data_IF_769409520793
#
_entry.id   IF_769409520793
#
_cell.length_a   1.000
_cell.length_b   1.000
_cell.length_c   1.000
_cell.angle_alpha   90.00
_cell.angle_beta   90.00
_cell.angle_gamma   90.00
#
_symmetry.space_group_name_H-M   'P 1'
#
loop_
_entity.id
_entity.type
_entity.pdbx_description
1 polymer ?
#
# COMPACT_ATOMS: atom_id res chain seq x y z
N UNK A 1 14.59 -0.50 44.74
CA UNK A 1 14.54 0.98 45.19
C UNK A 1 12.97 1.14 45.28
N UNK A 2 12.22 1.85 46.37
CA UNK A 2 11.36 2.37 46.54
C UNK A 2 10.06 1.33 46.25
N UNK A 3 9.42 0.77 47.20
CA UNK A 3 8.62 1.39 48.32
C UNK A 3 7.18 2.60 48.05
N UNK A 4 6.11 1.65 48.61
CA UNK A 4 4.37 2.16 49.54
C UNK A 4 3.95 2.77 48.22
N UNK A 5 2.45 1.79 48.28
CA UNK A 5 1.44 2.39 49.29
C UNK A 5 -0.17 3.17 48.97
N UNK A 6 -1.04 3.34 48.60
CA UNK A 6 -1.67 2.52 48.98
C UNK A 6 -3.37 2.34 49.18
N UNK A 7 -3.83 0.97 49.75
CA UNK A 7 -5.00 1.42 49.80
C UNK A 7 -6.13 0.79 48.79
N UNK A 8 -6.73 -0.36 48.78
CA UNK A 8 -8.14 -0.67 49.21
C UNK A 8 -8.32 -1.93 49.68
N UNK A 9 -8.20 -2.11 51.18
CA UNK A 9 -8.65 -3.31 51.86
C UNK A 9 -10.25 -4.26 51.46
N UNK A 10 -10.24 -5.01 51.74
CA UNK A 10 -11.72 -6.27 51.30
C UNK A 10 -12.47 -6.01 50.81
N UNK A 11 -12.89 -6.32 49.57
CA UNK A 11 -14.30 -6.78 49.16
C UNK A 11 -14.72 -8.30 49.27
N UNK A 12 -14.19 -8.50 50.61
CA UNK A 12 -15.10 -9.92 51.33
C UNK A 12 -16.59 -9.18 51.60
N UNK A 13 -17.38 -8.71 50.37
CA UNK A 13 -19.04 -8.19 50.97
C UNK A 13 -19.33 -9.51 51.98
N UNK A 14 -19.37 -8.78 53.41
CA UNK A 14 -19.84 -9.62 54.28
C UNK A 14 -20.98 -10.38 54.06
N UNK A 15 -21.12 -12.08 54.89
CA UNK A 15 -21.94 -12.81 54.12
C UNK A 15 -23.46 -11.72 54.34
N UNK A 16 -23.33 -11.11 55.83
CA UNK A 16 -24.50 -10.43 56.33
C UNK A 16 -24.75 -9.65 55.11
N UNK A 17 -24.59 -8.61 54.10
CA UNK A 17 -24.56 -7.94 53.22
C UNK A 17 -24.95 -8.16 52.17
N UNK A 18 -24.63 -9.93 51.84
CA UNK A 18 -25.21 -10.65 50.81
C UNK A 18 -26.51 -11.02 50.82
N UNK A 19 -26.63 -11.36 52.44
CA UNK A 19 -28.33 -11.87 52.97
C UNK A 19 -28.70 -10.56 53.11
N UNK A 20 -28.48 -9.76 53.05
CA UNK A 20 -29.24 -8.45 53.36
C UNK A 20 -29.52 -8.00 51.71
N UNK A 21 -29.04 -7.82 50.75
CA UNK A 21 -29.28 -7.85 49.20
C UNK A 21 -29.92 -8.40 49.06
N UNK A 22 -29.69 -10.22 49.38
CA UNK A 22 -30.85 -11.12 48.41
C UNK A 22 -32.34 -11.10 49.53
N UNK A 23 -32.61 -10.44 50.94
CA UNK A 23 -33.64 -10.34 51.27
C UNK A 23 -34.30 -9.14 50.83
N UNK A 24 -33.48 -7.96 50.49
CA UNK A 24 -33.67 -6.99 50.04
C UNK A 24 -34.26 -7.19 48.48
N UNK A 25 -33.98 -7.67 47.71
CA UNK A 25 -34.29 -8.49 46.56
C UNK A 25 -35.77 -8.69 46.29
N UNK A 26 -35.63 -9.96 47.15
CA UNK A 26 -37.05 -10.70 47.75
C UNK A 26 -38.12 -9.65 48.10
N UNK A 27 -37.81 -8.79 49.18
CA UNK A 27 -38.98 -8.22 49.40
C UNK A 27 -39.49 -6.69 48.76
N UNK A 28 -38.21 -6.23 47.78
CA UNK A 28 -38.84 -5.87 47.06
C UNK A 28 -39.30 -6.54 45.73
N UNK A 29 -39.02 -7.34 45.43
CA UNK A 29 -40.22 -8.16 44.37
C UNK A 29 -40.88 -8.54 45.12
N UNK A 30 -41.33 -8.88 46.61
CA UNK A 30 -42.83 -8.76 46.98
C UNK A 30 -43.88 -8.40 47.32
N UNK A 31 -42.94 -6.83 47.00
CA UNK A 31 -43.65 -5.43 47.08
C UNK A 31 -43.93 -4.89 45.57
N UNK A 32 -43.20 -5.49 44.51
CA UNK A 32 -43.75 -4.76 43.42
C UNK A 32 -45.11 -6.09 42.71
N UNK A 33 -44.69 -7.33 43.18
CA UNK A 33 -45.98 -8.24 42.81
C UNK A 33 -47.35 -7.95 43.88
N UNK A 34 -46.93 -7.58 44.88
CA UNK A 34 -48.26 -7.50 45.53
C UNK A 34 -48.53 -6.42 45.57
N UNK A 35 -47.99 -4.77 44.66
CA UNK A 35 -48.62 -3.94 44.20
C UNK A 35 -49.56 -4.45 42.91
N UNK A 36 -48.63 -5.04 42.02
CA UNK A 36 -49.15 -5.43 41.25
C UNK A 36 -50.70 -6.12 41.23
N UNK A 37 -50.76 -7.42 41.72
CA UNK A 37 -51.81 -8.13 42.74
C UNK A 37 -52.60 -7.11 42.72
N UNK A 38 -52.60 -5.57 43.49
CA UNK A 38 -53.51 -5.08 44.32
C UNK A 38 -53.73 -4.92 42.96
N UNK A 39 -53.42 -3.85 41.94
CA UNK A 39 -53.82 -2.99 41.13
C UNK A 39 -54.65 -3.82 39.98
N UNK A 40 -54.31 -5.37 39.62
CA UNK A 40 -54.99 -5.93 38.92
C UNK A 40 -56.32 -6.21 39.72
N UNK A 41 -56.53 -6.73 41.09
CA UNK A 41 -57.20 -6.84 42.07
C UNK A 41 -58.38 -5.59 41.55
N UNK A 42 -57.86 -4.33 41.94
CA UNK A 42 -58.55 -3.29 42.28
C UNK A 42 -59.48 -2.89 40.48
N UNK A 43 -58.77 -3.26 39.10
CA UNK A 43 -59.23 -3.51 37.98
C UNK A 43 -60.29 -4.09 37.81
N UNK A 44 -59.78 -5.42 38.09
CA UNK A 44 -60.58 -6.49 37.61
C UNK A 44 -62.11 -6.37 38.70
N UNK A 45 -61.95 -5.50 40.00
CA UNK A 45 -63.35 -5.34 40.57
C UNK A 45 -64.39 -4.49 39.95
N UNK A 46 -63.12 -2.84 39.22
CA UNK A 46 -63.54 -2.28 38.07
C UNK A 46 -64.52 -2.54 36.67
N UNK A 47 -63.28 -3.67 36.39
CA UNK A 47 -64.00 -4.62 35.15
C UNK A 47 -65.08 -5.20 35.17
N UNK A 48 -65.43 -5.91 36.51
CA UNK A 48 -66.14 -6.84 36.81
C UNK A 48 -67.87 -5.89 36.51
N UNK A 49 -67.65 -4.75 37.65
CA UNK A 49 -68.63 -3.51 37.72
C UNK A 49 -68.98 -3.14 36.37
N UNK A 50 -68.06 -3.01 35.51
CA UNK A 50 -68.17 -2.64 34.44
C UNK A 50 -68.98 -3.66 33.37
N UNK A 51 -68.36 -4.65 33.28
CA UNK A 51 -68.96 -5.88 32.80
C UNK A 51 -70.38 -5.84 33.21
N UNK A 52 -70.52 -5.77 34.46
CA UNK A 52 -72.28 -6.64 35.13
C UNK A 52 -73.04 -5.12 33.78
N UNK A 53 -72.17 -3.68 34.41
CA UNK A 53 -73.71 -2.62 34.18
C UNK A 53 -73.46 -2.93 32.32
N UNK A 54 -72.72 -3.06 31.38
CA UNK A 54 -72.63 -3.76 30.05
C UNK A 54 -73.10 -4.65 29.91
N UNK A 55 -73.13 -5.82 30.64
CA UNK A 55 -74.23 -7.12 30.58
C UNK A 55 -75.48 -6.84 30.00
N UNK A 56 -75.62 -7.43 28.87
CA UNK A 56 -77.50 -7.78 28.54
C UNK A 56 -77.89 -8.03 29.91
N UNK A 57 -77.29 -8.52 30.59
CA UNK A 57 -78.23 -9.06 31.82
C UNK A 57 -78.73 -8.34 32.52
N UNK A 58 -77.92 -6.71 32.70
CA UNK A 58 -78.30 -5.85 33.79
C UNK A 58 -79.00 -5.01 33.33
N UNK A 59 -79.18 -5.05 31.96
CA UNK A 59 -80.81 -4.17 31.74
C UNK A 59 -81.66 -4.83 31.44
N UNK A 60 -81.53 -6.25 31.42
CA UNK A 60 -82.69 -6.99 31.34
C UNK A 60 -83.09 -6.92 32.96
N UNK A 61 -82.23 -6.70 34.01
CA UNK A 61 -82.66 -7.14 35.46
C UNK A 61 -83.48 -5.67 35.76
N UNK A 62 -82.88 -4.68 34.93
CA UNK A 62 -83.80 -2.77 35.37
C UNK A 62 -84.34 -2.92 34.69
N UNK A 63 -84.60 -3.43 33.28
CA UNK A 63 -86.06 -3.37 32.65
C UNK A 63 -87.09 -4.24 33.49
N UNK A 64 -86.73 -5.56 33.95
CA UNK A 64 -87.85 -6.33 34.82
C UNK A 64 -87.95 -5.32 36.12
N UNK A 65 -87.31 -4.45 37.22
CA UNK A 65 -87.30 -4.00 38.41
C UNK A 65 -88.38 -2.79 37.93
N UNK A 66 -88.24 -2.12 36.43
CA UNK A 66 -88.75 -1.07 35.79
C UNK A 66 -90.26 -1.52 35.35
N UNK A 67 -90.57 -2.60 35.05
CA UNK A 67 -91.63 -3.20 34.43
C UNK A 67 -92.58 -3.60 35.96
N UNK A 68 -92.23 -4.40 36.90
CA UNK A 68 -92.95 -4.44 38.34
C UNK A 68 -92.88 -3.35 39.11
N UNK A 69 -92.14 -2.47 39.18
CA UNK A 69 -93.04 -0.80 39.40
C UNK A 69 -93.70 -0.63 38.55
N UNK A 70 -93.93 -0.13 37.10
CA UNK A 70 -95.20 0.31 36.66
C UNK A 70 -95.94 -1.08 36.85
N UNK A 71 -96.50 -2.08 36.74
CA UNK A 71 -97.66 -2.86 37.75
C UNK A 71 -98.18 -3.02 38.85
N UNK A 72 -96.70 -2.67 39.34
CA UNK A 72 -97.40 -2.34 41.15
C UNK A 72 -98.33 -0.64 41.46
N UNK A 73 -97.38 0.29 40.68
CA UNK A 73 -98.33 1.40 40.07
C UNK A 73 -99.81 1.12 38.89
N UNK A 74 -99.82 0.57 38.77
CA UNK A 74 -101.47 -0.17 38.01
C UNK A 74 -101.80 -0.58 38.84
N UNK A 75 -101.65 -1.42 39.72
CA UNK A 75 -102.40 -2.06 40.64
C UNK A 75 -102.82 -1.28 41.61
N UNK A 76 -101.99 -0.12 42.40
CA UNK A 76 -102.60 1.17 43.54
C UNK A 76 -103.30 1.70 42.34
N UNK A 77 -103.33 2.22 41.56
CA UNK A 77 -104.22 2.99 40.88
C UNK A 77 -105.60 2.08 40.91
N UNK A 78 -105.40 1.39 40.44
CA UNK A 78 -107.18 -0.40 40.35
C UNK A 78 -107.39 -0.21 41.62
N UNK A 79 -106.73 -0.25 42.63
CA UNK A 79 -107.34 0.49 43.92
C UNK A 79 -107.82 0.92 44.48
N UNK A 80 -107.11 1.89 44.01
CA UNK A 80 -107.53 3.62 44.58
C UNK A 80 -109.03 3.70 43.95
N UNK A 81 -108.84 3.86 42.33
CA UNK A 81 -110.24 3.86 41.82
C UNK A 81 -111.52 2.72 42.26
N UNK A 82 -111.03 1.40 42.70
CA UNK A 82 -111.72 0.84 42.91
C UNK A 82 -112.62 0.82 44.57
N UNK A 83 -111.33 1.73 45.37
CA UNK A 83 -112.28 2.45 46.74
C UNK A 83 -112.67 3.44 46.51
N UNK A 84 -112.48 4.53 45.44
CA UNK A 84 -113.60 5.87 44.95
C UNK A 84 -115.01 4.72 44.56
N UNK A 85 -114.75 3.82 44.12
CA UNK A 85 -116.50 3.42 43.44
C UNK A 85 -116.82 3.00 44.36
N UNK A 86 -116.12 2.28 45.50
CA UNK A 86 -117.27 1.84 46.50
C UNK A 86 -117.48 3.28 47.44
N UNK A 87 -117.25 3.88 47.82
CA UNK A 87 -117.28 4.87 48.38
C UNK A 87 -118.13 5.92 47.67
N UNK A 88 -118.25 5.49 46.27
CA UNK A 88 -119.79 6.25 45.70
C UNK A 88 -120.87 5.64 46.32
N UNK A 89 -120.73 4.61 45.86
CA UNK A 89 -121.98 3.57 46.60
C UNK A 89 -122.15 3.57 47.78
N UNK A 90 -121.78 3.77 49.18
CA UNK A 90 -121.69 3.62 50.19
C UNK A 90 -121.98 5.13 50.71
N UNK A 91 -122.21 6.35 49.92
CA UNK A 91 -122.45 7.50 49.80
C UNK A 91 -124.07 7.19 49.53
N UNK A 92 -124.19 6.82 48.13
CA UNK A 92 -125.70 6.30 47.85
C UNK A 92 -127.00 5.43 48.45
N UNK A 93 -125.88 4.34 49.04
CA UNK A 93 -126.45 3.62 50.04
C UNK A 93 -126.93 4.76 51.55
N UNK A 94 -126.17 5.00 51.84
CA UNK A 94 -126.35 6.10 52.87
C UNK A 94 -127.60 7.06 52.60
N UNK A 95 -127.71 7.53 51.31
CA UNK A 95 -128.41 8.71 51.09
C UNK A 95 -129.92 7.97 50.86
N UNK A 96 -129.95 6.76 50.33
CA UNK A 96 -131.08 5.96 50.40
C UNK A 96 -131.95 5.56 51.78
N UNK A 97 -131.05 5.11 52.69
CA UNK A 97 -131.55 4.74 53.85
C UNK A 97 -131.93 5.64 54.51
N UNK A 98 -130.98 7.02 54.75
CA UNK A 98 -131.94 8.36 54.84
C UNK A 98 -133.10 8.48 54.82
N UNK A 99 -133.39 8.64 53.57
CA UNK A 99 -134.70 8.88 52.85
C UNK A 99 -135.87 7.29 53.70
N UNK A 100 -135.50 5.95 53.77
CA UNK A 100 -135.89 5.19 54.35
C UNK A 100 -136.44 5.56 55.57
N UNK A 101 -135.88 5.75 56.51
CA UNK A 101 -135.76 6.67 58.27
C UNK A 101 -136.47 7.44 57.87
N UNK A 102 -136.43 8.36 57.16
CA UNK A 102 -137.88 9.41 56.67
C UNK A 102 -139.44 9.18 56.52
N UNK A 103 -139.26 8.03 55.55
CA UNK A 103 -140.87 7.15 55.39
C UNK A 103 -140.98 6.52 56.70
N UNK A 104 -140.41 5.42 57.31
CA UNK A 104 -140.57 5.04 58.44
C UNK A 104 -141.38 5.71 60.02
N UNK A 105 -140.77 6.91 59.86
CA UNK A 105 -141.05 8.12 61.31
C UNK A 105 -142.46 8.57 60.43
N UNK A 106 -142.36 8.84 59.37
CA UNK A 106 -144.80 8.61 58.70
C UNK A 106 -145.60 7.97 58.93
N UNK A 107 -144.74 6.43 59.22
CA UNK A 107 -145.77 5.77 58.80
C UNK A 107 -146.10 5.07 60.31
N UNK A 108 -145.48 5.33 61.56
CA UNK A 108 -145.69 4.56 62.89
C UNK A 108 -146.66 6.00 63.46
N UNK A 109 -146.75 6.80 62.88
CA UNK A 109 -147.82 7.85 63.47
C UNK A 109 -148.86 7.58 63.51
N UNK A 110 -149.54 6.59 62.60
CA UNK A 110 -151.13 6.58 61.98
C UNK A 110 -151.70 5.50 62.40
N UNK A 111 -151.11 4.56 63.22
CA UNK A 111 -151.82 3.33 63.49
C UNK A 111 -151.91 2.56 65.32
N UNK A 112 -152.75 3.35 65.68
CA UNK A 112 -152.97 2.91 67.31
C UNK A 112 -154.36 3.26 67.35
N UNK A 113 -155.41 1.68 67.72
CA UNK A 113 -156.89 2.11 67.91
C UNK A 113 -157.23 1.24 68.21
N UNK A 114 -157.21 0.12 69.38
CA UNK A 114 -157.79 -1.26 70.33
C UNK A 114 -159.21 -1.65 69.56
N UNK A 115 -159.49 -2.64 69.21
CA UNK A 115 -160.17 -3.73 68.84
C UNK A 115 -161.83 -4.49 70.06
N UNK A 116 -162.54 -4.09 70.14
CA UNK A 116 -163.66 -4.28 71.61
C UNK A 116 -163.90 -5.76 71.40
N UNK A 117 -164.58 -6.18 72.59
CA UNK A 117 -164.78 -7.39 73.43
C UNK A 117 -166.06 -8.41 72.70
N UNK A 118 -166.46 -7.80 72.08
CA UNK A 118 -168.38 -8.33 71.70
C UNK A 118 -167.53 -9.15 70.17
N UNK A 119 -166.72 -8.62 69.43
CA UNK A 119 -166.30 -9.47 68.67
C UNK A 119 -165.55 -10.40 68.81
N UNK A 120 -165.15 -10.82 70.38
CA UNK A 120 -164.58 -11.96 70.59
C UNK A 120 -165.56 -12.58 71.15
N UNK A 121 -166.58 -12.68 71.27
CA UNK A 121 -167.80 -13.83 71.55
C UNK A 121 -168.46 -14.27 70.69
N UNK A 122 -168.92 -13.28 69.64
CA UNK A 122 -169.12 -13.79 68.36
C UNK A 122 -168.24 -14.92 67.79
N UNK A 123 -167.17 -14.75 67.55
CA UNK A 123 -165.58 -15.25 67.44
C UNK A 123 -165.99 -16.53 67.92
N UNK A 124 -166.35 -16.46 69.14
CA UNK A 124 -166.23 -18.01 70.21
C UNK A 124 -166.84 -18.74 69.71
N UNK A 125 -168.08 -18.49 69.09
CA UNK A 125 -169.71 -19.40 69.10
C UNK A 125 -169.35 -19.80 67.43
N UNK A 126 -168.73 -19.08 66.21
CA UNK A 126 -168.06 -19.58 65.22
C UNK A 126 -167.10 -20.46 65.30
N UNK A 127 -166.61 -20.04 66.01
CA UNK A 127 -165.22 -21.52 66.93
C UNK A 127 -165.34 -22.57 66.82
N UNK A 128 -166.57 -22.96 68.10
CA UNK A 128 -167.30 -24.25 68.38
C UNK A 128 -168.00 -24.82 67.23
N UNK A 129 -168.91 -23.91 66.37
CA UNK A 129 -169.53 -24.18 65.13
C UNK A 129 -168.58 -24.90 64.40
N UNK A 130 -167.46 -24.39 63.92
CA UNK A 130 -166.44 -24.99 63.37
C UNK A 130 -165.45 -26.16 63.28
N UNK A 131 -165.78 -26.04 65.01
CA UNK A 131 -165.11 -27.63 65.41
C UNK A 131 -166.00 -28.20 65.18
N UNK A 132 -167.06 -28.50 65.75
CA UNK A 132 -168.29 -29.75 65.28
C UNK A 132 -168.00 -29.70 64.07
N UNK A 133 -168.02 -29.42 62.71
CA UNK A 133 -168.02 -29.26 61.27
C UNK A 133 -166.43 -29.92 60.94
N UNK A 134 -165.60 -29.73 61.76
CA UNK A 134 -164.59 -30.05 61.83
C UNK A 134 -164.47 -31.13 62.25
N UNK A 135 -165.20 -31.58 63.10
CA UNK A 135 -165.14 -32.84 63.45
C UNK A 135 -166.04 -34.40 62.79
N UNK A 136 -166.92 -33.80 62.01
CA UNK A 136 -167.72 -34.21 61.02
C UNK A 136 -166.97 -34.73 59.81
N UNK A 137 -166.18 -33.53 59.33
CA UNK A 137 -165.29 -33.53 58.40
C UNK A 137 -164.12 -34.87 58.52
N UNK A 138 -163.44 -34.83 59.78
CA UNK A 138 -162.63 -35.27 59.78
C UNK A 138 -162.69 -37.12 60.54
N UNK A 139 -164.44 -37.10 60.72
CA UNK A 139 -165.46 -38.88 60.46
C UNK A 139 -165.04 -38.92 58.90
N UNK A 140 -165.49 -38.19 58.49
CA UNK A 140 -165.94 -38.68 57.14
C UNK A 140 -164.97 -39.03 56.16
N UNK A 141 -163.32 -38.54 56.28
CA UNK A 141 -162.30 -38.39 55.73
C UNK A 141 -161.70 -39.71 56.67
N UNK A 142 -161.90 -39.93 57.69
CA UNK A 142 -161.39 -41.54 58.58
C UNK A 142 -162.35 -42.27 57.88
N UNK A 143 -163.50 -42.59 57.36
CA UNK A 143 -164.13 -43.53 56.65
C UNK A 143 -164.07 -44.02 55.35
N UNK A 144 -163.68 -42.14 54.70
CA UNK A 144 -162.95 -42.29 53.58
C UNK A 144 -161.56 -43.41 53.08
N UNK A 145 -160.39 -42.44 54.33
CA UNK A 145 -159.55 -43.43 54.57
C UNK A 145 -159.56 -44.99 54.53
N UNK A 146 -160.56 -44.94 55.25
CA UNK A 146 -160.70 -46.91 55.86
C UNK A 146 -161.23 -47.62 54.55
N UNK A 147 -162.27 -46.77 54.04
CA UNK A 147 -162.88 -47.23 52.78
C UNK A 147 -161.88 -47.72 51.70
N UNK A 148 -160.73 -46.29 51.01
CA UNK A 148 -159.83 -46.57 50.48
C UNK A 148 -158.82 -47.34 50.24
N UNK A 149 -158.33 -47.38 52.00
CA UNK A 149 -157.53 -48.66 52.36
C UNK A 149 -158.04 -50.26 52.31
N UNK A 150 -159.25 -50.12 52.55
CA UNK A 150 -160.14 -51.59 52.51
C UNK A 150 -160.29 -51.92 51.11
N UNK A 151 -160.79 -50.81 50.28
CA UNK A 151 -161.48 -51.43 49.12
C UNK A 151 -160.30 -51.68 47.89
N UNK A 152 -160.90 -53.20 47.91
CA UNK A 152 -159.76 -54.05 46.91
C UNK A 152 -159.18 -53.05 45.20
N UNK A 153 -160.49 -52.90 45.20
CA UNK A 153 -160.52 -52.14 43.38
C UNK A 153 -159.04 -51.05 43.26
N UNK A 154 -159.48 -49.76 44.54
CA UNK A 154 -158.63 -48.87 44.71
C UNK A 154 -157.24 -49.32 45.17
N UNK A 155 -157.06 -50.12 45.77
CA UNK A 155 -155.36 -50.54 45.96
C UNK A 155 -154.83 -51.58 44.86
N UNK A 156 -155.68 -51.81 43.76
CA UNK A 156 -155.09 -52.48 42.92
C UNK A 156 -155.09 -51.20 41.72
N UNK A 157 -155.70 -50.57 41.72
CA UNK A 157 -155.46 -48.98 40.99
C UNK A 157 -153.82 -48.09 41.33
N UNK A 158 -153.71 -48.10 42.38
CA UNK A 158 -152.55 -47.30 43.78
C UNK A 158 -151.77 -48.30 43.31
N UNK A 159 -151.83 -49.79 43.11
CA UNK A 159 -150.53 -50.29 42.69
C UNK A 159 -150.17 -50.18 41.39
N UNK A 160 -150.87 -50.17 40.83
CA UNK A 160 -150.51 -50.32 39.03
C UNK A 160 -149.91 -48.80 39.30
N UNK A 161 -150.28 -47.81 39.45
CA UNK A 161 -149.90 -46.69 39.12
C UNK A 161 -148.64 -46.47 39.83
N UNK A 162 -148.06 -47.09 41.08
CA UNK A 162 -147.11 -47.28 41.24
C UNK A 162 -145.73 -47.87 40.93
N UNK A 163 -146.40 -49.02 40.25
CA UNK A 163 -145.79 -49.72 39.28
C UNK A 163 -145.29 -48.91 38.18
N UNK A 164 -146.34 -47.95 37.71
CA UNK A 164 -146.05 -46.83 36.44
C UNK A 164 -145.13 -46.05 36.76
N UNK A 165 -145.17 -45.56 37.97
CA UNK A 165 -143.97 -44.48 38.34
C UNK A 165 -142.79 -44.94 38.76
N UNK A 166 -142.73 -46.33 39.42
CA UNK A 166 -141.60 -47.29 39.21
C UNK A 166 -140.59 -47.66 37.74
N UNK A 167 -141.27 -48.05 36.84
CA UNK A 167 -141.35 -48.08 35.56
C UNK A 167 -140.53 -46.61 35.19
N UNK A 168 -141.41 -45.42 35.09
CA UNK A 168 -140.94 -44.26 34.84
C UNK A 168 -139.32 -43.73 35.88
N UNK A 169 -139.37 -44.19 36.57
CA UNK A 169 -138.02 -43.80 37.32
C UNK A 169 -137.07 -45.10 36.68
N UNK A 170 -137.12 -46.26 37.07
CA UNK A 170 -136.08 -47.10 36.19
C UNK A 170 -135.61 -46.37 34.99
N UNK A 171 -137.06 -46.11 33.92
CA UNK A 171 -136.43 -45.65 32.53
C UNK A 171 -135.94 -44.45 32.70
N UNK A 172 -136.09 -43.65 33.52
CA UNK A 172 -135.19 -42.20 34.09
C UNK A 172 -134.07 -42.81 34.36
N UNK A 173 -133.45 -43.65 35.51
CA UNK A 173 -132.59 -44.08 35.84
C UNK A 173 -131.68 -44.87 34.40
N UNK A 174 -132.22 -45.23 34.04
CA UNK A 174 -131.37 -46.00 32.43
C UNK A 174 -131.17 -44.97 31.39
N UNK A 175 -132.25 -43.51 31.40
CA UNK A 175 -131.87 -42.35 30.48
C UNK A 175 -130.82 -41.74 31.09
N UNK A 176 -130.74 -41.61 32.61
CA UNK A 176 -129.93 -40.71 33.21
C UNK A 176 -128.18 -41.71 32.79
N UNK A 177 -127.95 -43.00 32.53
CA UNK A 177 -126.64 -43.81 32.55
C UNK A 177 -126.66 -43.92 31.17
N UNK A 178 -127.65 -43.97 30.38
CA UNK A 178 -127.01 -43.46 28.96
C UNK A 178 -126.10 -41.98 28.68
N UNK A 179 -127.53 -41.29 29.43
CA UNK A 179 -126.55 -39.93 29.07
C UNK A 179 -125.30 -39.41 29.61
N UNK A 180 -124.42 -39.78 30.88
CA UNK A 180 -124.09 -40.04 31.98
C UNK A 180 -122.54 -40.90 30.92
N UNK A 181 -123.20 -42.18 30.45
CA UNK A 181 -121.79 -42.59 29.72
C UNK A 181 -121.74 -41.83 28.08
N UNK A 182 -122.74 -41.25 28.05
CA UNK A 182 -122.24 -39.84 26.87
C UNK A 182 -121.45 -39.30 27.10
N UNK A 183 -121.78 -38.40 27.79
CA UNK A 183 -121.01 -37.50 28.53
C UNK A 183 -119.67 -37.82 28.99
N UNK A 184 -119.40 -38.87 29.46
CA UNK A 184 -118.26 -39.79 29.47
C UNK A 184 -117.15 -39.90 28.40
N UNK A 185 -118.12 -40.64 27.23
CA UNK A 185 -117.11 -40.73 26.13
C UNK A 185 -117.18 -39.23 25.50
N UNK A 186 -118.05 -38.52 25.46
CA UNK A 186 -117.60 -36.98 24.38
C UNK A 186 -116.52 -36.21 25.08
N UNK A 187 -116.12 -36.38 27.00
CA UNK A 187 -115.12 -36.20 27.29
C UNK A 187 -113.82 -36.88 27.41
N UNK A 188 -114.15 -37.91 27.24
CA UNK A 188 -112.55 -39.00 26.70
C UNK A 188 -112.84 -38.49 24.88
N UNK A 189 -113.59 -38.40 24.35
CA UNK A 189 -112.88 -38.15 22.76
C UNK A 189 -112.53 -36.34 22.83
N UNK A 190 -112.98 -35.80 24.04
CA UNK A 190 -111.90 -34.28 24.03
C UNK A 190 -110.84 -34.41 24.26
N UNK A 191 -110.36 -35.40 25.26
CA UNK A 191 -109.17 -35.68 26.21
C UNK A 191 -108.06 -36.18 24.69
N UNK A 192 -108.76 -36.89 24.18
CA UNK A 192 -107.81 -37.71 23.10
C UNK A 192 -107.41 -36.57 21.49
N UNK A 193 -108.86 -35.94 21.13
CA UNK A 193 -108.63 -35.05 20.75
C UNK A 193 -107.22 -33.38 20.98
N UNK A 194 -108.00 -33.40 22.35
CA UNK A 194 -106.09 -32.07 23.29
C UNK A 194 -104.69 -32.90 22.84
N UNK A 195 -104.89 -34.46 23.16
CA UNK A 195 -103.27 -35.24 23.50
C UNK A 195 -103.14 -35.13 21.51
N UNK A 196 -104.14 -35.40 20.92
CA UNK A 196 -103.59 -35.90 19.32
C UNK A 196 -103.29 -34.29 18.83
N UNK A 197 -103.88 -33.06 19.11
CA UNK A 197 -103.43 -31.89 18.91
C UNK A 197 -102.17 -31.42 19.50
N UNK A 198 -101.82 -31.97 20.87
CA UNK A 198 -100.75 -31.52 21.08
C UNK A 198 -99.12 -32.55 20.68
N UNK A 199 -99.59 -33.60 20.12
CA UNK A 199 -98.62 -34.52 19.38
C UNK A 199 -98.37 -33.98 17.80
N UNK A 200 -99.57 -33.27 17.48
CA UNK A 200 -99.23 -32.49 16.32
C UNK A 200 -98.64 -31.44 15.95
N UNK A 201 -98.98 -30.73 17.25
CA UNK A 201 -97.71 -29.19 17.14
C UNK A 201 -96.37 -29.65 17.81
N UNK A 202 -96.51 -30.98 18.42
CA UNK A 202 -95.17 -31.23 18.87
C UNK A 202 -94.19 -31.61 17.10
N UNK A 203 -94.75 -32.83 16.59
CA UNK A 203 -94.42 -33.06 15.42
C UNK A 203 -93.93 -31.84 14.22
N UNK A 204 -95.03 -30.78 14.39
CA UNK A 204 -94.77 -29.56 13.91
C UNK A 204 -93.31 -28.70 14.20
N UNK A 205 -93.82 -28.87 15.72
CA UNK A 205 -92.27 -28.01 16.40
C UNK A 205 -90.95 -28.80 15.66
N UNK A 206 -90.88 -30.49 15.73
CA UNK A 206 -89.65 -31.13 15.34
C UNK A 206 -89.50 -30.97 13.78
N UNK A 207 -90.40 -30.70 13.27
CA UNK A 207 -90.28 -31.25 11.72
C UNK A 207 -89.88 -29.39 11.48
N UNK A 208 -90.42 -27.98 11.89
CA UNK A 208 -89.63 -27.08 12.07
C UNK A 208 -88.15 -26.58 12.59
N UNK A 209 -87.70 -27.48 13.57
CA UNK A 209 -86.04 -28.07 14.06
C UNK A 209 -85.28 -28.41 12.57
N UNK A 210 -86.15 -29.97 12.28
CA UNK A 210 -85.48 -30.20 11.22
C UNK A 210 -85.44 -29.67 10.13
N UNK A 211 -86.63 -29.34 9.94
CA UNK A 211 -86.13 -27.90 8.55
C UNK A 211 -85.00 -26.63 8.56
N UNK A 212 -85.00 -26.49 9.66
CA UNK A 212 -83.69 -25.37 10.00
C UNK A 212 -82.32 -26.23 10.10
N UNK A 213 -81.98 -27.39 10.13
CA UNK A 213 -81.18 -28.08 10.60
C UNK A 213 -80.86 -28.39 8.55
N UNK A 214 -82.03 -28.98 8.07
CA UNK A 214 -81.53 -29.15 6.47
C UNK A 214 -81.12 -28.12 5.64
N UNK A 215 -81.49 -26.82 6.54
CA UNK A 215 -81.54 -25.19 5.59
C UNK A 215 -79.85 -25.08 5.86
N UNK A 216 -79.41 -25.29 6.75
CA UNK A 216 -78.37 -24.74 7.72
C UNK A 216 -77.34 -25.79 7.07
N UNK A 217 -77.74 -27.25 6.94
CA UNK A 217 -77.12 -28.21 6.22
C UNK A 217 -76.83 -28.09 4.64
N UNK A 218 -77.85 -27.48 4.17
CA UNK A 218 -77.30 -27.15 2.71
C UNK A 218 -76.57 -25.90 2.85
N UNK A 219 -77.01 -24.98 3.16
CA UNK A 219 -76.08 -23.96 3.43
C UNK A 219 -75.03 -23.83 3.62
N UNK A 220 -74.33 -24.80 4.45
CA UNK A 220 -73.02 -25.32 4.72
C UNK A 220 -72.19 -25.67 3.28
N UNK A 221 -73.24 -27.19 2.93
CA UNK A 221 -72.73 -27.72 1.85
C UNK A 221 -72.62 -26.93 0.63
N UNK A 222 -73.08 -25.94 0.16
CA UNK A 222 -73.24 -24.73 -0.78
C UNK A 222 -71.46 -24.35 -0.33
N UNK A 223 -71.62 -23.44 0.92
CA UNK A 223 -70.50 -23.12 1.58
C UNK A 223 -69.00 -23.69 1.04
N UNK A 224 -69.07 -24.80 1.36
CA UNK A 224 -68.20 -26.30 1.02
C UNK A 224 -67.68 -26.42 -0.56
N UNK A 225 -68.88 -26.58 -1.05
CA UNK A 225 -69.04 -26.31 -2.06
C UNK A 225 -67.72 -25.63 -3.01
N UNK A 226 -68.09 -24.40 -2.68
CA UNK A 226 -67.38 -22.71 -2.91
C UNK A 226 -66.52 -22.83 -2.36
N UNK A 227 -65.60 -23.13 -1.64
CA UNK A 227 -64.61 -23.60 -0.91
C UNK A 227 -63.55 -24.57 -1.63
N UNK A 228 -64.38 -26.05 -1.96
CA UNK A 228 -63.72 -26.47 -2.58
C UNK A 228 -63.46 -26.13 -4.21
N UNK A 229 -64.33 -25.43 -4.98
CA UNK A 229 -63.87 -24.84 -5.88
C UNK A 229 -63.15 -23.79 -6.27
N UNK A 230 -63.19 -23.22 -5.42
CA UNK A 230 -61.71 -22.36 -4.60
C UNK A 230 -60.45 -22.42 -4.75
N UNK A 231 -60.30 -23.70 -4.20
CA UNK A 231 -59.14 -24.58 -3.94
C UNK A 231 -58.67 -25.19 -5.68
N UNK A 232 -59.73 -25.66 -6.40
CA UNK A 232 -59.55 -25.94 -7.34
C UNK A 232 -59.08 -24.77 -8.78
N UNK A 233 -59.33 -23.97 -8.81
CA UNK A 233 -59.20 -22.92 -9.15
C UNK A 233 -57.63 -22.07 -9.10
N UNK A 234 -57.25 -22.55 -7.48
CA UNK A 234 -56.16 -22.08 -7.03
C UNK A 234 -55.14 -23.07 -7.45
N UNK A 235 -55.10 -24.43 -7.29
CA UNK A 235 -54.57 -25.80 -7.95
C UNK A 235 -53.89 -25.23 -9.61
N UNK A 236 -55.24 -25.21 -10.60
CA UNK A 236 -54.71 -24.88 -12.17
C UNK A 236 -54.15 -23.94 -12.15
N UNK A 237 -54.13 -22.17 -11.12
CA UNK A 237 -53.40 -21.21 -11.37
C UNK A 237 -51.95 -22.16 -10.94
N UNK A 238 -51.63 -22.81 -9.66
CA UNK A 238 -50.38 -23.19 -9.52
C UNK A 238 -49.85 -24.42 -10.70
N UNK A 239 -50.58 -24.75 -11.27
CA UNK A 239 -50.10 -25.89 -12.41
C UNK A 239 -49.55 -25.34 -13.61
N UNK A 240 -50.61 -24.14 -13.76
CA UNK A 240 -50.31 -23.19 -15.11
C UNK A 240 -48.84 -21.99 -14.41
N UNK A 241 -48.56 -21.86 -13.39
CA UNK A 241 -47.27 -21.38 -12.83
C UNK A 241 -46.31 -22.18 -13.07
N UNK A 242 -46.25 -23.40 -12.65
CA UNK A 242 -45.43 -24.74 -12.66
C UNK A 242 -44.89 -25.13 -14.25
N UNK A 243 -45.48 -24.93 -14.85
CA UNK A 243 -45.26 -24.84 -16.42
C UNK A 243 -44.36 -23.74 -17.09
N UNK A 244 -45.00 -22.79 -16.73
CA UNK A 244 -44.19 -21.76 -16.83
C UNK A 244 -42.96 -21.49 -16.61
N UNK A 245 -42.78 -21.78 -15.14
CA UNK A 245 -41.08 -22.07 -14.47
C UNK A 245 -40.76 -23.62 -15.24
N UNK A 246 -41.38 -24.51 -15.43
CA UNK A 246 -40.58 -25.36 -16.38
C UNK A 246 -40.28 -24.93 -17.41
N UNK A 247 -40.80 -24.21 -18.80
CA UNK A 247 -40.77 -23.50 -19.89
C UNK A 247 -39.46 -22.40 -19.06
N UNK A 248 -39.43 -21.67 -18.48
CA UNK A 248 -38.24 -20.72 -17.92
C UNK A 248 -37.01 -21.38 -17.46
N UNK A 249 -37.17 -22.61 -17.19
CA UNK A 249 -35.85 -23.42 -16.91
C UNK A 249 -35.51 -24.22 -18.06
N UNK A 250 -35.79 -24.54 -18.67
CA UNK A 250 -35.87 -24.72 -20.47
C UNK A 250 -35.12 -23.56 -21.54
N UNK A 251 -35.94 -22.32 -20.30
CA UNK A 251 -34.92 -21.18 -21.76
C UNK A 251 -34.30 -20.70 -21.03
N UNK A 252 -33.86 -20.44 -19.38
CA UNK A 252 -32.40 -20.83 -19.20
C UNK A 252 -31.51 -21.69 -19.35
N UNK A 253 -31.48 -23.07 -19.60
CA UNK A 253 -30.69 -23.82 -20.03
C UNK A 253 -29.77 -23.73 -21.38
N UNK A 254 -31.12 -23.67 -22.06
CA UNK A 254 -30.63 -23.06 -23.85
C UNK A 254 -29.98 -22.13 -23.82
N UNK A 255 -30.09 -20.83 -22.85
CA UNK A 255 -29.28 -19.78 -23.02
C UNK A 255 -27.55 -19.91 -22.05
N UNK A 256 -27.70 -21.11 -21.21
CA UNK A 256 -26.41 -21.63 -20.53
C UNK A 256 -25.53 -22.25 -21.97
N UNK A 257 -26.30 -22.93 -22.66
CA UNK A 257 -25.68 -23.85 -23.48
C UNK A 257 -24.93 -22.98 -25.27
N UNK A 258 -25.98 -21.68 -25.17
CA UNK A 258 -25.26 -20.71 -26.06
C UNK A 258 -23.89 -20.06 -25.58
N UNK A 259 -24.06 -19.59 -24.32
CA UNK A 259 -23.07 -18.83 -23.59
C UNK A 259 -22.03 -19.60 -23.14
N UNK A 260 -21.94 -21.07 -23.28
CA UNK A 260 -20.92 -21.95 -23.50
C UNK A 260 -20.45 -21.97 -24.54
N UNK A 261 -20.82 -22.25 -25.57
CA UNK A 261 -20.39 -22.56 -27.35
C UNK A 261 -19.47 -20.85 -27.75
N UNK A 262 -20.31 -20.10 -27.27
CA UNK A 262 -19.71 -18.38 -27.44
C UNK A 262 -18.55 -18.23 -26.49
N UNK A 263 -18.12 -18.99 -25.73
CA UNK A 263 -16.90 -19.16 -24.77
C UNK A 263 -16.07 -19.64 -25.28
N UNK A 264 -16.59 -20.85 -26.12
CA UNK A 264 -15.73 -21.74 -26.50
C UNK A 264 -15.35 -21.43 -27.92
N UNK A 265 -16.50 -21.12 -28.68
CA UNK A 265 -15.42 -20.17 -29.92
C UNK A 265 -14.37 -18.86 -29.25
N UNK A 266 -14.76 -17.57 -28.07
CA UNK A 266 -13.62 -17.18 -27.75
C UNK A 266 -12.82 -17.31 -27.72
N UNK A 267 -12.72 -18.50 -27.07
CA UNK A 267 -11.20 -18.99 -26.51
C UNK A 267 -10.51 -19.77 -27.66
N UNK A 268 -11.04 -20.50 -28.69
CA UNK A 268 -10.59 -20.65 -29.67
C UNK A 268 -9.89 -19.72 -30.89
N UNK A 269 -10.79 -18.41 -30.90
CA UNK A 269 -9.93 -17.55 -31.19
C UNK A 269 -9.24 -17.23 -30.89
N UNK A 270 -9.15 -16.95 -29.41
CA UNK A 270 -7.44 -16.60 -28.46
C UNK A 270 -6.27 -17.09 -28.81
N UNK A 271 -6.43 -18.88 -28.57
CA UNK A 271 -5.88 -19.72 -29.12
C UNK A 271 -5.52 -19.59 -31.03
N UNK A 272 -5.91 -18.84 -31.22
CA UNK A 272 -5.63 -18.87 -32.90
C UNK A 272 -4.93 -17.39 -33.45
N UNK A 273 -5.01 -16.55 -32.42
CA UNK A 273 -4.17 -15.33 -32.02
C UNK A 273 -2.77 -15.54 -31.56
N UNK A 274 -3.19 -16.67 -30.43
CA UNK A 274 -1.67 -16.64 -29.99
C UNK A 274 -1.21 -17.61 -31.05
N UNK A 275 -1.52 -18.33 -31.84
CA UNK A 275 -0.61 -19.43 -32.84
C UNK A 275 -0.24 -18.21 -33.56
N UNK A 276 -0.52 -17.28 -34.07
CA UNK A 276 -0.24 -16.54 -35.33
C UNK A 276 0.76 -15.49 -34.91
N UNK A 277 0.67 -14.73 -33.42
CA UNK A 277 1.38 -14.30 -32.73
C UNK A 277 3.01 -15.10 -32.42
N UNK A 278 2.91 -16.22 -32.15
CA UNK A 278 3.76 -17.26 -31.91
C UNK A 278 4.68 -17.38 -33.31
N UNK A 279 4.06 -17.53 -34.33
CA UNK A 279 4.63 -17.16 -35.66
C UNK A 279 5.31 -16.45 -36.58
N UNK A 280 4.82 -15.50 -36.35
CA UNK A 280 5.44 -13.98 -36.30
C UNK A 280 6.80 -13.86 -35.62
N UNK A 281 6.77 -14.53 -34.25
CA UNK A 281 7.65 -14.08 -33.62
C UNK A 281 9.24 -14.80 -34.06
N UNK A 282 8.57 -16.00 -34.37
CA UNK A 282 9.69 -17.37 -35.00
C UNK A 282 10.21 -16.73 -36.32
N UNK A 283 9.26 -16.55 -37.37
CA UNK A 283 9.83 -15.94 -38.50
C UNK A 283 10.86 -14.80 -38.13
N UNK A 284 10.51 -13.78 -37.23
CA UNK A 284 11.27 -12.48 -36.44
C UNK A 284 12.65 -13.01 -36.42
N UNK A 285 12.49 -14.22 -35.63
CA UNK A 285 13.91 -14.92 -35.03
C UNK A 285 14.56 -15.20 -35.89
N UNK A 286 14.10 -16.43 -37.27
CA UNK A 286 15.03 -16.62 -38.34
C UNK A 286 15.34 -15.63 -39.07
N UNK A 287 14.61 -14.31 -39.26
CA UNK A 287 15.71 -13.40 -39.75
C UNK A 287 16.66 -13.14 -39.02
N UNK A 288 16.34 -12.59 -38.02
CA UNK A 288 17.79 -12.29 -37.17
C UNK A 288 18.44 -12.99 -36.78
N UNK A 289 18.64 -14.24 -36.96
CA UNK A 289 19.50 -15.47 -37.04
C UNK A 289 20.61 -15.70 -38.58
N UNK A 290 19.40 -15.37 -39.32
CA UNK A 290 20.12 -15.42 -40.85
C UNK A 290 20.73 -14.24 -40.80
N UNK A 291 20.04 -12.59 -40.14
CA UNK A 291 21.04 -11.67 -40.53
C UNK A 291 22.47 -11.31 -39.78
N UNK A 292 22.70 -11.97 -38.50
CA UNK A 292 23.32 -12.55 -37.50
C UNK A 292 24.62 -13.48 -37.97
N UNK A 293 24.21 -14.59 -38.82
CA UNK A 293 25.28 -15.25 -39.71
C UNK A 293 26.00 -14.26 -41.20
N UNK A 294 24.91 -13.27 -41.56
CA UNK A 294 25.64 -12.79 -42.51
C UNK A 294 26.48 -11.50 -42.23
N UNK A 295 26.15 -11.09 -40.81
CA UNK A 295 27.44 -10.14 -39.90
C UNK A 295 28.55 -11.29 -39.53
N UNK A 296 28.39 -12.34 -39.30
CA UNK A 296 29.39 -13.13 -38.88
C UNK A 296 30.20 -13.59 -39.68
N UNK A 297 29.68 -13.66 -41.03
CA UNK A 297 30.50 -13.72 -42.14
C UNK A 297 31.86 -12.79 -43.00
N UNK A 298 30.96 -11.62 -42.60
CA UNK A 298 31.60 -9.97 -42.80
C UNK A 298 32.19 -9.83 -42.14
N UNK A 299 32.12 -9.52 -40.78
CA UNK A 299 33.36 -9.75 -39.84
C UNK A 299 34.35 -11.09 -39.82
N UNK A 300 34.27 -12.02 -40.51
CA UNK A 300 35.81 -12.99 -40.68
C UNK A 300 36.15 -12.33 -42.47
N UNK A 301 35.55 -11.90 -43.10
CA UNK A 301 36.06 -11.32 -44.04
C UNK A 301 36.78 -10.24 -43.64
N UNK A 302 36.19 -9.29 -43.02
CA UNK A 302 37.24 -8.20 -42.64
C UNK A 302 38.76 -8.53 -41.86
N UNK A 303 39.00 -9.64 -40.67
CA UNK A 303 39.65 -10.32 -40.17
C UNK A 303 40.42 -10.71 -40.95
N UNK A 304 40.19 -11.92 -41.88
CA UNK A 304 41.00 -12.13 -43.12
C UNK A 304 41.63 -11.05 -43.69
N UNK A 305 40.68 -10.19 -44.52
CA UNK A 305 41.45 -9.07 -45.00
C UNK A 305 42.72 -8.23 -44.31
N UNK A 306 42.14 -8.23 -42.86
CA UNK A 306 43.15 -7.46 -42.54
C UNK A 306 44.96 -8.15 -41.77
N UNK A 307 44.73 -9.52 -41.58
CA UNK A 307 45.69 -10.58 -41.74
C UNK A 307 46.66 -10.15 -43.10
N UNK A 308 45.46 -10.44 -44.28
CA UNK A 308 46.59 -10.24 -45.29
C UNK A 308 47.12 -8.99 -45.51
N UNK A 309 46.53 -7.68 -45.35
CA UNK A 309 47.37 -6.54 -44.98
C UNK A 309 48.87 -6.54 -44.51
N UNK A 310 48.64 -7.24 -42.98
CA UNK A 310 49.55 -7.01 -41.96
C UNK A 310 50.58 -8.45 -42.83
N UNK A 311 50.61 -9.05 -43.67
CA UNK A 311 51.39 -9.90 -44.40
C UNK A 311 51.92 -9.19 -45.33
N UNK A 312 51.23 -8.21 -45.92
CA UNK A 312 51.90 -7.33 -47.36
C UNK A 312 52.80 -6.31 -46.71
N UNK A 313 52.39 -5.83 -45.44
CA UNK A 313 53.16 -4.73 -44.79
C UNK A 313 54.44 -5.73 -44.45
N UNK A 314 54.32 -6.70 -43.96
CA UNK A 314 55.78 -7.47 -43.51
C UNK A 314 56.24 -7.84 -44.53
N UNK A 315 56.16 -8.22 -45.63
CA UNK A 315 56.73 -8.24 -47.07
C UNK A 315 57.49 -7.18 -47.36
N UNK A 316 56.41 -6.15 -47.52
CA UNK A 316 56.83 -4.46 -47.73
C UNK A 316 58.69 -4.15 -46.82
N UNK A 317 57.99 -3.97 -45.37
CA UNK A 317 59.59 -3.36 -44.69
C UNK A 317 60.68 -4.79 -44.97
N UNK A 318 60.71 -6.34 -45.43
CA UNK A 318 61.52 -7.40 -45.63
C UNK A 318 62.21 -6.33 -47.06
N UNK A 319 61.47 -6.31 -47.86
CA UNK A 319 61.69 -6.10 -49.15
C UNK A 319 62.64 -4.56 -48.51
N UNK A 320 62.48 -3.60 -48.20
CA UNK A 320 62.97 -2.10 -47.93
C UNK A 320 64.21 -2.28 -47.06
N UNK A 321 64.48 -3.04 -46.34
CA UNK A 321 65.39 -3.38 -45.62
C UNK A 321 66.71 -4.05 -46.02
N UNK A 322 66.22 -5.38 -47.26
CA UNK A 322 66.77 -5.63 -48.23
C UNK A 322 67.69 -5.47 -49.36
N UNK A 323 67.07 -4.16 -49.56
CA UNK A 323 67.29 -3.11 -50.78
C UNK A 323 68.13 -1.67 -49.70
N UNK A 324 67.69 -1.34 -48.27
CA UNK A 324 68.69 -0.46 -47.12
C UNK A 324 70.44 -1.21 -47.07
N UNK A 325 70.04 -2.37 -47.07
CA UNK A 325 71.53 -3.37 -47.11
C UNK A 325 72.13 -3.51 -48.44
N UNK A 326 71.74 -3.25 -49.03
CA UNK A 326 72.65 -3.64 -50.60
C UNK A 326 73.06 -1.79 -50.89
N UNK A 327 72.10 -0.89 -50.68
CA UNK A 327 72.44 0.39 -50.58
C UNK A 327 73.94 0.84 -50.01
N UNK A 328 73.49 0.55 -48.28
CA UNK A 328 74.84 0.45 -47.03
C UNK A 328 76.03 -0.31 -47.45
N UNK A 329 76.22 -1.20 -48.45
CA UNK A 329 77.30 -2.14 -48.53
C UNK A 329 77.82 -1.80 -49.83
N UNK A 330 76.98 -1.20 -50.62
CA UNK A 330 77.61 -0.39 -51.50
C UNK A 330 78.29 0.86 -51.60
N UNK A 331 78.01 1.68 -50.76
CA UNK A 331 78.12 2.84 -49.82
C UNK A 331 79.50 2.49 -49.24
N UNK A 332 79.45 1.39 -48.50
CA UNK A 332 80.63 0.76 -47.83
C UNK A 332 82.06 0.34 -48.64
N UNK A 333 81.50 0.26 -49.94
CA UNK A 333 82.41 -0.31 -51.08
C UNK A 333 83.09 1.14 -50.96
N UNK A 334 82.79 1.68 -51.72
CA UNK A 334 82.91 3.51 -52.12
C UNK A 334 83.87 3.77 -51.05
N UNK A 335 83.41 3.87 -49.71
CA UNK A 335 84.42 4.12 -48.94
C UNK A 335 85.85 3.95 -48.51
N UNK A 336 85.88 2.69 -48.62
CA UNK A 336 86.80 1.62 -48.29
C UNK A 336 88.00 1.83 -49.85
N UNK A 337 87.08 2.00 -50.79
CA UNK A 337 88.08 2.78 -52.04
C UNK A 337 88.48 4.30 -52.35
N UNK A 338 87.58 5.02 -51.36
CA UNK A 338 88.25 6.04 -51.01
C UNK A 338 89.32 6.18 -49.97
N UNK A 339 89.09 5.49 -49.04
CA UNK A 339 90.45 5.54 -48.43
C UNK A 339 91.27 4.58 -48.39
N UNK A 340 91.40 3.92 -49.16
CA UNK A 340 92.26 3.19 -49.90
C UNK A 340 93.50 4.37 -50.98
N UNK A 341 92.37 4.75 -51.42
CA UNK A 341 93.13 6.03 -52.47
C UNK A 341 93.50 7.31 -51.70
N UNK A 342 93.09 7.56 -50.15
CA UNK A 342 93.73 8.52 -49.82
C UNK A 342 94.75 8.28 -48.99
N UNK A 343 94.92 6.91 -48.31
CA UNK A 343 96.46 6.10 -48.08
C UNK A 343 97.68 5.94 -49.23
N UNK A 344 97.07 5.72 -50.21
CA UNK A 344 97.98 5.76 -51.72
C UNK A 344 98.44 7.28 -51.96
N UNK A 345 97.24 8.32 -51.76
CA UNK A 345 98.70 9.76 -52.10
C UNK A 345 99.11 10.16 -50.32
N UNK A 346 98.52 9.35 -49.30
CA UNK A 346 99.50 9.80 -48.30
C UNK A 346 101.17 9.17 -48.34
N UNK A 347 100.86 8.06 -49.10
CA UNK A 347 102.32 7.71 -48.85
C UNK A 347 103.58 8.10 -50.27
N UNK A 348 102.36 8.32 -51.10
CA UNK A 348 103.28 9.42 -52.39
C UNK A 348 104.03 10.40 -51.87
N UNK A 349 102.79 11.65 -50.74
CA UNK A 349 103.22 12.60 -50.34
C UNK A 349 104.36 12.03 -49.89
N UNK A 350 104.09 11.54 -48.30
CA UNK A 350 105.31 10.79 -47.90
C UNK A 350 106.82 10.63 -48.21
N UNK A 351 107.07 9.75 -49.23
CA UNK A 351 107.77 9.44 -50.04
C UNK A 351 108.69 10.65 -50.99
N UNK A 352 107.75 11.21 -51.33
CA UNK A 352 108.21 12.91 -52.01
C UNK A 352 109.09 14.06 -51.11
N UNK A 353 108.28 13.44 -49.46
CA UNK A 353 109.22 14.47 -48.87
C UNK A 353 110.39 13.91 -48.40
N UNK A 354 110.18 12.44 -48.55
CA UNK A 354 111.54 11.92 -47.66
C UNK A 354 112.22 12.09 -49.02
N UNK A 355 112.40 12.02 -50.50
CA UNK A 355 113.33 12.55 -51.44
C UNK A 355 113.92 13.74 -51.41
N UNK A 356 113.14 14.43 -51.04
CA UNK A 356 113.48 16.36 -50.64
C UNK A 356 114.39 15.98 -49.59
N UNK A 357 114.33 15.56 -48.23
CA UNK A 357 114.77 15.46 -47.47
C UNK A 357 116.31 15.08 -47.45
N UNK A 358 115.99 13.91 -48.43
CA UNK A 358 117.83 13.56 -48.52
C UNK A 358 118.28 14.49 -49.55
N UNK A 359 117.89 14.74 -50.92
CA UNK A 359 118.34 15.46 -51.98
C UNK A 359 118.91 16.81 -50.85
N UNK A 360 118.09 17.16 -49.91
CA UNK A 360 118.70 18.29 -49.37
C UNK A 360 119.90 17.90 -48.56
N UNK A 361 120.28 16.79 -47.95
CA UNK A 361 120.74 16.19 -47.03
C UNK A 361 122.11 15.60 -48.25
N UNK A 362 122.34 15.47 -49.11
CA UNK A 362 123.13 14.81 -50.35
C UNK A 362 123.75 16.55 -50.48
N UNK A 363 123.18 17.77 -50.83
CA UNK A 363 123.68 18.78 -51.41
C UNK A 363 124.34 19.59 -50.30
N UNK A 364 123.56 19.52 -49.02
CA UNK A 364 124.21 19.69 -47.64
C UNK A 364 125.71 19.14 -47.77
N UNK A 365 125.98 17.89 -47.60
CA UNK A 365 126.84 16.97 -48.06
C UNK A 365 128.33 17.89 -48.90
N UNK A 366 127.84 17.61 -50.24
CA UNK A 366 127.92 18.09 -51.03
C UNK A 366 129.50 19.55 -50.73
N UNK A 367 127.91 20.06 -50.26
CA UNK A 367 128.63 21.71 -50.08
C UNK A 367 129.65 21.69 -49.10
N UNK A 368 129.71 21.10 -47.53
CA UNK A 368 130.40 20.78 -46.78
C UNK A 368 131.89 20.52 -46.98
N UNK A 369 131.77 18.75 -48.02
CA UNK A 369 133.02 18.58 -48.94
C UNK A 369 133.50 19.48 -49.77
N UNK A 370 133.24 20.47 -50.40
CA UNK A 370 133.78 21.61 -51.12
C UNK A 370 134.08 22.75 -50.28
N UNK A 371 133.86 22.95 -49.63
CA UNK A 371 133.72 24.35 -48.09
C UNK A 371 135.45 23.57 -47.48
N UNK A 372 135.43 21.94 -47.33
CA UNK A 372 136.52 21.77 -46.81
C UNK A 372 137.68 21.44 -48.26
N UNK A 373 137.78 21.02 -48.42
CA UNK A 373 138.25 21.64 -49.81
C UNK A 373 138.96 22.61 -50.13
N UNK A 374 138.36 23.74 -49.94
CA UNK A 374 138.97 24.87 -50.12
C UNK A 374 139.66 25.41 -49.11
N UNK A 375 138.80 25.07 -47.98
CA UNK A 375 139.61 25.21 -46.65
C UNK A 375 141.15 24.29 -46.49
N UNK A 376 141.53 23.02 -47.14
CA UNK A 376 142.64 22.74 -47.07
C UNK A 376 143.67 23.02 -48.05
N UNK A 377 143.25 23.72 -49.37
CA UNK A 377 143.52 23.88 -50.32
C UNK A 377 144.16 25.44 -49.81
N UNK A 378 143.54 26.48 -49.37
CA UNK A 378 143.85 27.93 -48.24
C UNK A 378 145.16 27.44 -47.35
N UNK A 379 144.45 26.63 -46.93
CA UNK A 379 145.92 25.80 -45.38
C UNK A 379 147.14 25.77 -45.77
N UNK A 380 147.43 24.96 -47.30
CA UNK A 380 148.46 24.80 -48.33
C UNK A 380 149.26 25.67 -48.62
N UNK A 381 148.12 27.06 -49.10
CA UNK A 381 148.89 27.65 -49.34
C UNK A 381 149.54 28.67 -48.38
N UNK A 382 149.07 28.93 -47.28
CA UNK A 382 149.51 29.60 -45.74
C UNK A 382 151.13 28.72 -45.80
N UNK A 383 150.68 27.19 -45.67
CA UNK A 383 152.35 26.83 -45.50
C UNK A 383 153.36 26.98 -46.35
N UNK A 384 152.92 27.10 -47.31
CA UNK A 384 153.74 27.72 -48.71
C UNK A 384 154.04 29.05 -48.26
N UNK A 385 153.48 29.88 -47.89
CA UNK A 385 153.84 31.40 -47.75
C UNK A 385 154.72 31.45 -46.44
N UNK A 386 154.27 30.22 -45.56
CA UNK A 386 155.24 30.45 -44.00
C UNK A 386 156.69 29.93 -44.80
N UNK A 387 156.57 28.67 -45.65
CA UNK A 387 157.84 28.10 -45.63
C UNK A 387 159.15 29.04 -46.28
N UNK A 388 158.02 29.49 -46.94
CA UNK A 388 159.17 31.14 -47.76
C UNK A 388 159.51 32.06 -47.01
N UNK A 389 158.70 32.28 -46.23
CA UNK A 389 158.98 32.99 -45.00
C UNK A 389 160.16 33.25 -44.63
N UNK A 390 160.26 31.55 -44.06
CA UNK A 390 161.00 31.39 -43.59
C UNK A 390 162.84 30.91 -44.27
N UNK A 391 162.47 30.73 -45.23
CA UNK A 391 163.62 30.53 -46.36
C UNK A 391 164.29 31.92 -46.38
N UNK A 392 163.58 32.93 -46.78
CA UNK A 392 163.89 34.49 -46.83
C UNK A 392 164.49 34.98 -45.60
N UNK A 393 164.15 34.70 -43.96
CA UNK A 393 164.66 34.97 -42.86
C UNK A 393 166.05 33.92 -42.53
N UNK A 394 166.13 32.79 -43.11
CA UNK A 394 167.81 32.42 -43.34
C UNK A 394 168.65 32.35 -43.19
N UNK A 395 168.00 33.31 -45.07
CA UNK A 395 169.15 33.97 -45.93
C UNK A 395 169.38 35.51 -45.55
N UNK A 396 168.20 36.14 -45.02
CA UNK A 396 168.96 37.48 -44.31
C UNK A 396 169.58 36.79 -43.45
N UNK A 397 169.53 35.89 -42.18
CA UNK A 397 170.38 35.77 -41.10
C UNK A 397 171.86 35.41 -41.70
N UNK A 398 171.97 34.58 -43.05
CA UNK A 398 173.30 34.10 -43.07
C UNK A 398 174.19 35.36 -44.15
N UNK A 399 173.11 36.50 -44.78
CA UNK A 399 173.99 37.54 -45.05
C UNK A 399 174.36 38.30 -44.19
N UNK A 400 173.93 38.99 -43.07
CA UNK A 400 173.81 39.23 -41.29
C UNK A 400 175.33 38.52 -41.22
N UNK A 401 175.34 37.34 -41.46
CA UNK A 401 176.43 36.73 -40.25
C UNK A 401 177.80 36.86 -41.22
N UNK A 402 177.72 36.60 -42.87
CA UNK A 402 178.47 37.39 -43.50
C UNK A 402 179.09 38.53 -43.77
N UNK A 403 178.33 39.37 -43.63
CA UNK A 403 178.65 41.15 -43.47
C UNK A 403 179.28 41.30 -42.66
N UNK A 404 178.90 40.82 -40.79
CA UNK A 404 179.35 40.76 -39.63
C UNK A 404 181.48 40.36 -39.88
N UNK A 405 180.91 39.53 -40.33
CA UNK A 405 182.72 38.80 -40.55
C UNK A 405 183.30 39.34 -41.52
N UNK A 406 183.42 40.21 -42.53
CA UNK A 406 183.45 40.67 -43.58
C UNK A 406 184.08 42.52 -42.98
N UNK A 407 183.53 43.16 -42.20
CA UNK A 407 183.23 44.29 -41.64
C UNK A 407 184.28 43.91 -40.28
N UNK A 408 184.75 42.95 -39.27
CA UNK A 408 185.53 42.53 -38.20
C UNK A 408 186.98 42.30 -39.02
N UNK A 409 187.10 41.85 -40.30
CA UNK A 409 188.45 41.19 -41.19
C UNK A 409 189.00 42.69 -41.33
N UNK A 410 187.95 43.99 -41.80
CA UNK A 410 188.62 45.20 -42.29
C UNK A 410 189.35 45.65 -41.44
N UNK A 411 188.38 45.87 -39.69
CA UNK A 411 188.64 46.68 -38.83
C UNK A 411 190.12 46.31 -38.19
N UNK A 412 190.46 44.33 -38.59
CA UNK A 412 192.07 44.14 -37.86
C UNK A 412 192.96 44.39 -38.61
N UNK A 413 192.47 44.40 -40.37
CA UNK A 413 193.54 44.87 -41.09
C UNK A 413 193.98 46.68 -41.20
N UNK A 414 193.07 47.19 -40.43
CA UNK A 414 193.46 48.36 -40.35
C UNK A 414 194.50 48.82 -39.13
N UNK A 415 193.75 47.88 -38.16
CA UNK A 415 194.68 48.09 -36.98
C UNK A 415 196.03 47.66 -36.71
N UNK A 416 196.18 46.32 -37.66
CA UNK A 416 197.75 45.94 -38.20
C UNK A 416 198.26 47.13 -39.02
N UNK A 417 197.83 47.75 -40.21
CA UNK A 417 198.66 49.17 -40.62
C UNK A 417 198.80 49.73 -39.98
N UNK A 418 197.79 50.29 -38.97
CA UNK A 418 198.08 51.77 -38.26
C UNK A 418 199.49 51.75 -37.19
N UNK A 419 199.71 50.43 -36.39
CA UNK A 419 200.80 49.57 -35.59
C UNK A 419 202.02 49.59 -36.34
N UNK A 420 202.34 49.34 -37.68
CA UNK A 420 203.23 49.58 -38.35
C UNK A 420 203.41 50.84 -38.96
N UNK A 421 202.79 51.83 -39.38
CA UNK A 421 203.33 53.02 -39.43
C UNK A 421 203.85 53.81 -38.21
N UNK A 422 203.50 53.71 -37.37
CA UNK A 422 203.81 54.41 -36.00
C UNK A 422 205.04 53.60 -35.94
N UNK A 423 205.74 52.39 -35.91
CA UNK A 423 206.74 52.07 -36.15
C UNK A 423 207.75 52.70 -36.59
N UNK A 424 207.45 52.95 -37.75
CA UNK A 424 208.62 53.28 -39.02
C UNK A 424 208.69 55.16 -38.70
N UNK A 425 207.72 55.25 -38.45
CA UNK A 425 207.87 57.22 -37.66
C UNK A 425 208.85 57.28 -36.77
N UNK A 426 208.72 56.47 -35.95
CA UNK A 426 209.57 56.33 -34.76
C UNK A 426 211.03 56.18 -34.82
N UNK A 427 211.64 54.82 -35.70
CA UNK A 427 212.45 54.52 -36.65
C UNK A 427 213.65 55.77 -37.17
N UNK A 428 212.42 56.77 -38.05
CA UNK A 428 213.06 57.49 -39.04
C UNK A 428 213.15 59.18 -37.66
N UNK A 429 212.86 59.06 -37.13
CA UNK A 429 212.76 60.15 -35.90
C UNK A 429 214.47 59.73 -35.38
N UNK A 430 214.63 58.75 -35.08
CA UNK A 430 215.88 58.42 -33.96
C UNK A 430 216.94 58.52 -35.23
N UNK A 431 216.64 58.07 -36.51
CA UNK A 431 217.65 58.30 -37.66
C UNK A 431 218.07 59.98 -37.84
N UNK A 432 217.29 60.35 -38.07
CA UNK A 432 217.20 61.54 -38.43
C UNK A 432 217.91 63.03 -37.16
N UNK A 433 217.64 62.13 -36.00
CA UNK A 433 218.34 63.25 -35.05
C UNK A 433 219.69 62.73 -34.77
N UNK A 434 219.88 61.76 -35.21
CA UNK A 434 221.47 61.02 -35.66
C UNK A 434 222.36 61.60 -35.98
N UNK A 435 221.66 62.18 -37.72
CA UNK A 435 222.17 62.89 -38.46
C UNK A 435 222.18 64.07 -38.00
N UNK A 436 221.18 64.81 -37.96
CA UNK A 436 221.12 66.33 -37.11
C UNK A 436 222.67 66.50 -36.34
N UNK A 437 223.40 65.72 -35.66
CA UNK A 437 224.39 65.78 -34.49
C UNK A 437 225.93 66.34 -35.56
N UNK A 438 225.88 65.08 -36.55
CA UNK A 438 226.52 64.77 -37.64
C UNK A 438 227.04 66.00 -38.68
N UNK A 439 225.51 66.57 -39.24
CA UNK A 439 225.87 67.56 -40.20
C UNK A 439 225.97 68.97 -39.24
N UNK A 440 225.81 69.24 -37.90
CA UNK A 440 226.19 70.07 -36.77
C UNK A 440 227.56 70.16 -36.95
N UNK A 441 228.40 69.17 -36.95
CA UNK A 441 229.88 68.93 -37.02
C UNK A 441 230.62 69.43 -37.84
N UNK A 442 229.78 68.71 -38.89
CA UNK A 442 230.43 69.13 -40.17
C UNK A 442 230.19 70.61 -40.93
N UNK A 443 228.97 71.07 -40.74
CA UNK A 443 229.23 72.52 -40.90
C UNK A 443 229.94 73.45 -39.89
N UNK A 444 230.31 73.13 -39.20
CA UNK A 444 231.24 73.88 -38.30
C UNK A 444 232.59 73.67 -38.63
N UNK A 445 233.56 72.71 -39.31
CA UNK A 445 234.24 72.75 -40.02
C UNK A 445 234.08 73.56 -41.28
N UNK A 446 232.35 73.67 -41.80
CA UNK A 446 232.84 74.26 -43.20
C UNK A 446 232.59 76.31 -43.19
N UNK A 447 232.07 76.32 -42.08
CA UNK A 447 232.17 77.62 -41.80
C UNK A 447 233.72 77.98 -41.84
N UNK A 448 234.75 77.40 -41.01
CA UNK A 448 235.88 77.43 -40.90
C UNK A 448 236.43 77.33 -42.12
N UNK A 449 236.03 77.16 -43.48
CA UNK A 449 236.45 76.55 -45.35
C UNK A 449 235.95 78.48 -45.43
N UNK A 450 234.82 78.48 -45.45
CA UNK A 450 234.47 79.59 -46.35
C UNK A 450 234.66 81.25 -45.88
N UNK A 451 235.85 81.34 -45.06
CA UNK A 451 236.74 82.70 -45.04
C UNK A 451 237.90 82.75 -45.97
N UNK A 452 237.44 82.04 -46.95
CA UNK A 452 238.57 82.63 -47.95
C UNK A 452 238.52 82.52 -49.79
N UNK A 453 237.44 83.18 -49.84
CA UNK A 453 237.08 83.92 -51.74
C UNK A 453 236.23 84.34 -51.65
N UNK A 454 236.27 85.67 -51.64
CA UNK A 454 235.51 86.81 -52.10
C UNK A 454 234.67 87.28 -52.44
N UNK A 455 233.59 88.51 -51.93
CA UNK A 455 234.51 90.08 -52.15
C UNK A 455 233.71 90.73 -53.84
N UNK A 456 233.19 91.58 -53.70
CA UNK A 456 232.99 92.56 -52.12
C UNK A 456 231.28 93.42 -52.60
N UNK A 457 230.39 94.07 -51.43
CA UNK A 457 230.46 94.98 -50.77
C UNK A 457 229.35 95.51 -51.41
N UNK A 458 227.90 95.67 -50.84
CA UNK A 458 227.14 97.04 -50.29
C UNK A 458 225.68 96.73 -50.48
N UNK A 459 225.04 96.41 -49.21
CA UNK A 459 223.83 97.73 -48.54
C UNK A 459 222.67 97.81 -49.32
N UNK A 460 221.88 97.43 -48.61
CA UNK A 460 221.41 98.34 -47.49
C UNK A 460 220.32 97.61 -46.82
N UNK A 461 220.41 98.10 -45.06
CA UNK A 461 219.52 98.63 -44.24
C UNK A 461 217.62 97.88 -44.23
N UNK A 462 216.90 97.43 -43.57
CA UNK A 462 216.47 98.01 -42.28
C UNK A 462 215.96 96.96 -41.37
N UNK A 463 216.25 96.76 -40.19
CA UNK A 463 215.87 96.99 -38.63
C UNK A 463 214.46 96.14 -38.69
N UNK A 464 214.18 96.03 -37.27
CA UNK A 464 214.46 96.12 -35.85
C UNK A 464 213.85 95.21 -34.66
N UNK A 465 214.63 94.69 -33.88
CA UNK A 465 214.03 94.26 -32.20
C UNK A 465 213.20 93.05 -31.79
N UNK A 466 213.46 92.42 -31.04
CA UNK A 466 213.63 92.52 -29.70
C UNK A 466 214.38 91.13 -29.22
#
# INVERSE_FOLDING_TARGET
>A
MSSRASGWSSARLNPETRMVKRREREHDHQVKWNNQVRYYKSWEKANNKFEEWTSPRYYQDANDKLATIKKCRERKENLEKRREKLKKLFDDEERSHQVELMVKTRNKLRNRSDISNELLKNVHSAVALANEDKRRREAELALYHHWKNNNPSVRLHERARDLKEIKLSWLDQQIKKRIDKEREEEECRKLLAERQKWLEEEKERDERVQREISEKNKKMRAELEKQIENLHLKQEESEKLQKEEEEDVLKQSALKLLDQKRIDLDSKKRQRELALENLKLYKLKLKQNATDRTMDELLRYARDQQELERKRLQHFDFIFDSEAKLIYERQKEIWLEEDKARSALLRDVFDTVREQIEENLRRNKDEQRRVLEERQSTLKLVEEYDSDVRKTNEEEELRRRQWKKEVELQLNEKKMLEAEAKKRVESEAEVALENARKEEERLRQEIIQLQRRQGPIRHSRSRILF
#
